data_IF_677564102245
#
_entry.id   IF_677564102245
#
_cell.length_a   1.000
_cell.length_b   1.000
_cell.length_c   1.000
_cell.angle_alpha   90.00
_cell.angle_beta   90.00
_cell.angle_gamma   90.00
#
_symmetry.space_group_name_H-M   'P 1'
#
loop_
_entity.id
_entity.type
_entity.pdbx_description
1 polymer ?
#
# COMPACT_ATOMS: atom_id res chain seq x y z
N UNK A 1 11.77 -33.56 -33.84
CA UNK A 1 11.09 -32.72 -32.66
C UNK A 1 9.92 -33.35 -31.78
N UNK A 2 9.94 -34.36 -30.73
CA UNK A 2 8.61 -35.34 -30.20
C UNK A 2 7.68 -34.33 -29.54
N UNK A 3 6.19 -35.16 -29.68
CA UNK A 3 5.41 -33.96 -29.02
C UNK A 3 5.50 -34.54 -26.97
N UNK A 4 6.56 -35.30 -26.65
CA UNK A 4 6.99 -35.18 -25.26
C UNK A 4 8.10 -33.94 -25.11
N UNK A 5 8.73 -33.65 -26.02
CA UNK A 5 9.99 -32.20 -25.52
C UNK A 5 8.94 -31.28 -25.77
N UNK A 6 7.83 -30.84 -26.87
CA UNK A 6 7.04 -29.62 -27.24
C UNK A 6 6.56 -29.86 -25.11
N UNK A 7 5.77 -30.47 -25.14
CA UNK A 7 5.15 -30.80 -23.70
C UNK A 7 6.02 -29.90 -22.50
N UNK A 8 7.40 -30.50 -22.44
CA UNK A 8 8.35 -29.72 -21.27
C UNK A 8 8.46 -28.23 -22.04
N UNK A 9 8.54 -27.79 -23.11
CA UNK A 9 8.65 -26.27 -23.51
C UNK A 9 7.46 -25.61 -23.27
N UNK A 10 6.31 -26.15 -23.49
CA UNK A 10 5.06 -25.36 -23.16
C UNK A 10 4.89 -25.87 -21.51
N UNK A 11 5.70 -26.30 -20.59
CA UNK A 11 5.17 -26.28 -19.14
C UNK A 11 6.18 -25.09 -19.11
N UNK A 12 7.74 -25.14 -18.99
CA UNK A 12 8.64 -24.45 -19.09
C UNK A 12 8.21 -22.86 -19.00
N UNK A 13 7.36 -22.53 -20.56
CA UNK A 13 7.04 -21.47 -20.78
C UNK A 13 5.87 -20.69 -20.11
N UNK A 14 4.74 -21.45 -19.85
CA UNK A 14 4.21 -21.64 -18.42
C UNK A 14 4.47 -20.83 -17.29
N UNK A 15 5.07 -22.20 -16.78
CA UNK A 15 6.21 -21.25 -15.73
C UNK A 15 6.80 -20.40 -15.69
N UNK A 16 7.26 -20.11 -16.40
CA UNK A 16 8.12 -18.94 -16.81
C UNK A 16 6.96 -17.68 -16.67
N UNK A 17 6.15 -17.52 -17.81
CA UNK A 17 5.14 -16.89 -17.48
C UNK A 17 4.33 -16.16 -16.34
N UNK A 18 4.58 -17.31 -15.89
CA UNK A 18 3.97 -17.22 -14.40
C UNK A 18 4.63 -16.39 -13.31
N UNK A 19 5.72 -16.96 -13.09
CA UNK A 19 7.10 -16.75 -12.49
C UNK A 19 7.11 -15.31 -12.62
N UNK A 20 7.63 -14.44 -14.27
CA UNK A 20 7.62 -13.20 -14.41
C UNK A 20 6.14 -12.51 -13.90
N UNK A 21 4.43 -13.05 -14.32
CA UNK A 21 3.09 -12.21 -13.91
C UNK A 21 3.31 -12.27 -12.29
N UNK A 22 3.93 -13.08 -11.28
CA UNK A 22 3.80 -13.23 -10.13
C UNK A 22 5.12 -12.23 -9.57
N UNK A 23 6.14 -11.30 -9.92
CA UNK A 23 7.41 -10.88 -9.65
C UNK A 23 6.73 -9.35 -9.54
N UNK A 24 5.19 -8.91 -9.52
CA UNK A 24 4.86 -7.80 -9.86
C UNK A 24 4.05 -6.74 -8.33
N UNK A 25 4.16 -7.49 -7.72
CA UNK A 25 3.35 -6.92 -6.42
C UNK A 25 4.02 -6.86 -5.06
N UNK A 26 5.10 -7.46 -4.81
CA UNK A 26 6.03 -7.60 -3.52
C UNK A 26 6.62 -6.46 -3.26
N UNK A 27 6.27 -5.89 -2.22
CA UNK A 27 6.66 -5.59 -0.82
C UNK A 27 6.94 -4.25 -0.27
N UNK A 28 6.11 -2.84 -0.65
CA UNK A 28 5.75 -1.53 -0.04
C UNK A 28 3.90 -1.18 -0.19
N UNK A 29 3.31 -1.81 0.36
CA UNK A 29 2.22 -1.18 0.79
C UNK A 29 2.17 0.23 1.32
N UNK A 30 2.05 1.41 0.88
CA UNK A 30 1.98 2.24 1.38
C UNK A 30 0.85 2.92 2.06
N UNK A 31 0.58 1.97 2.99
CA UNK A 31 -0.64 2.09 4.15
C UNK A 31 0.07 2.23 5.14
N UNK A 32 -0.89 3.02 5.59
CA UNK A 32 -0.29 4.01 7.12
C UNK A 32 -1.29 3.42 8.29
N UNK A 33 -1.43 2.69 9.51
CA UNK A 33 -2.59 2.97 10.23
C UNK A 33 -2.19 4.18 11.25
N UNK A 34 -3.16 4.77 11.22
CA UNK A 34 -3.20 6.14 11.93
C UNK A 34 -4.38 6.09 13.44
N UNK A 35 -4.26 6.71 14.38
CA UNK A 35 -4.81 7.14 15.23
C UNK A 35 -5.63 8.76 15.46
N UNK A 36 -6.93 9.28 15.03
CA UNK A 36 -7.01 10.67 14.48
C UNK A 36 -8.34 10.56 15.34
N UNK A 37 -8.47 11.80 16.33
CA UNK A 37 -9.38 11.84 17.13
C UNK A 37 -10.22 13.11 16.77
N UNK A 38 -11.09 13.12 16.11
CA UNK A 38 -12.07 13.96 15.58
C UNK A 38 -13.21 13.43 14.75
N UNK A 39 -13.07 12.30 14.46
CA UNK A 39 -14.48 11.50 13.34
C UNK A 39 -14.07 11.51 12.25
N UNK A 40 -14.92 11.00 11.67
CA UNK A 40 -14.65 10.40 10.50
C UNK A 40 -14.15 11.95 9.00
N UNK A 41 -15.06 12.95 9.56
CA UNK A 41 -15.23 14.21 8.42
C UNK A 41 -13.54 14.77 8.60
N UNK A 42 -13.11 14.95 9.83
CA UNK A 42 -11.86 15.18 10.16
C UNK A 42 -10.69 14.57 9.72
N UNK A 43 -11.28 13.40 9.45
CA UNK A 43 -9.98 12.44 8.57
C UNK A 43 -10.08 12.22 7.12
N UNK A 44 -11.52 12.39 6.85
CA UNK A 44 -11.21 12.44 5.26
C UNK A 44 -11.17 13.47 4.75
N UNK A 45 -11.39 14.52 5.43
CA UNK A 45 -10.54 16.14 5.39
C UNK A 45 -8.66 16.00 4.96
N UNK A 46 -8.03 15.73 6.60
CA UNK A 46 -6.88 15.22 6.57
C UNK A 46 -6.52 14.45 5.17
N UNK A 47 -6.35 13.42 4.83
CA UNK A 47 -6.42 12.75 3.89
C UNK A 47 -6.92 13.29 2.63
N UNK A 48 -7.31 14.27 2.40
CA UNK A 48 -7.48 15.13 1.15
C UNK A 48 -6.29 15.54 1.06
N UNK A 49 -6.18 16.51 2.09
CA UNK A 49 -5.42 17.65 2.66
C UNK A 49 -3.54 17.08 2.29
N UNK A 50 -3.57 16.14 2.67
CA UNK A 50 -1.92 15.50 2.76
C UNK A 50 -1.49 14.28 1.42
N UNK A 51 -2.64 14.24 0.97
CA UNK A 51 -2.69 13.40 -0.93
C UNK A 51 -2.74 11.89 -0.33
N UNK A 52 -3.78 11.30 0.47
CA UNK A 52 -3.75 10.23 1.25
C UNK A 52 -5.36 9.81 0.78
N UNK A 53 -5.46 8.63 0.66
CA UNK A 53 -6.83 7.89 0.39
C UNK A 53 -7.39 7.59 2.25
N UNK A 54 -8.30 7.84 2.57
CA UNK A 54 -8.76 7.15 3.57
C UNK A 54 -9.90 5.94 2.97
N UNK A 55 -8.99 4.73 3.39
CA UNK A 55 -9.31 3.51 3.48
C UNK A 55 -10.59 3.12 4.46
N UNK A 56 -10.85 3.53 5.47
CA UNK A 56 -11.83 3.78 6.18
C UNK A 56 -10.94 3.08 7.71
N UNK A 57 -12.36 3.00 8.74
CA UNK A 57 -11.93 2.87 10.14
C UNK A 57 -12.12 1.74 10.47
N UNK A 58 -10.67 0.98 10.65
CA UNK A 58 -10.05 -0.16 11.78
C UNK A 58 -11.49 -0.72 12.42
N UNK A 59 -11.99 -2.22 11.95
CA UNK A 59 -13.30 -2.69 13.05
C UNK A 59 -12.10 -3.15 14.62
N UNK A 60 -13.31 -2.82 15.78
CA UNK A 60 -12.60 -3.23 16.59
C UNK A 60 -11.68 -2.04 17.39
N UNK A 61 -11.23 -1.10 16.48
CA UNK A 61 -10.11 0.16 16.73
C UNK A 61 -10.76 1.41 16.50
N UNK A 62 -11.50 2.18 17.94
CA UNK A 62 -11.85 3.10 16.86
C UNK A 62 -11.23 3.76 16.92
N UNK A 63 -11.52 5.12 16.33
CA UNK A 63 -10.50 5.83 15.60
C UNK A 63 -9.40 6.19 15.46
N UNK A 64 -9.25 4.48 14.66
CA UNK A 64 -7.75 3.99 13.83
C UNK A 64 -8.59 3.79 12.52
N UNK A 65 -7.80 4.64 11.69
CA UNK A 65 -7.93 4.26 9.88
C UNK A 65 -7.11 3.62 9.37
N UNK A 66 -7.03 3.38 8.14
CA UNK A 66 -6.23 2.66 6.92
C UNK A 66 -6.45 3.68 6.02
N UNK A 67 -4.85 4.01 5.62
CA UNK A 67 -4.38 5.18 4.69
C UNK A 67 -3.45 4.96 3.82
N UNK A 68 -4.25 5.06 2.88
CA UNK A 68 -3.05 5.17 1.34
C UNK A 68 -2.55 6.10 0.89
N UNK A 69 -1.53 5.98 0.23
CA UNK A 69 -0.52 7.11 -0.64
C UNK A 69 -0.74 7.12 -1.84
N UNK A 70 -1.73 8.26 -2.16
CA UNK A 70 -1.77 7.91 -4.17
C UNK A 70 -0.68 7.91 -4.81
N UNK A 71 0.20 8.69 -4.63
CA UNK A 71 1.07 9.65 -5.80
C UNK A 71 2.77 8.56 -5.45
N UNK A 72 2.80 7.55 -5.27
CA UNK A 72 4.10 7.06 -4.99
C UNK A 72 4.57 5.44 -5.97
N UNK A 73 5.76 5.56 -6.61
CA UNK A 73 5.66 4.68 -7.48
C UNK A 73 6.08 3.15 -5.96
N UNK A 74 6.21 2.12 -6.10
CA UNK A 74 6.64 0.99 -4.72
C UNK A 74 8.17 1.24 -4.95
N UNK A 75 8.89 1.81 -3.96
CA UNK A 75 10.28 2.45 -4.09
C UNK A 75 10.46 1.80 -3.04
N UNK A 76 11.57 0.59 -2.72
CA UNK A 76 12.36 0.62 -1.49
C UNK A 76 12.29 1.41 -0.38
N UNK A 77 12.42 0.41 1.21
CA UNK A 77 12.53 1.00 2.02
C UNK A 77 12.78 2.37 2.94
N UNK A 78 13.87 2.93 2.07
CA UNK A 78 15.03 4.29 2.61
C UNK A 78 13.22 5.46 2.05
N UNK A 79 12.83 5.39 1.30
CA UNK A 79 12.05 6.19 1.16
C UNK A 79 10.38 6.69 1.59
N UNK A 80 10.15 5.56 2.36
CA UNK A 80 9.19 5.35 3.71
C UNK A 80 9.30 6.50 4.85
N UNK A 81 10.47 6.46 5.17
CA UNK A 81 10.98 7.24 6.74
C UNK A 81 10.38 8.12 6.10
N UNK A 82 10.60 9.09 4.63
CA UNK A 82 10.01 10.77 4.97
C UNK A 82 8.89 10.61 5.07
N UNK A 83 7.87 9.35 4.63
CA UNK A 83 6.13 9.39 4.54
C UNK A 83 5.91 9.34 6.16
N UNK A 84 6.71 8.70 6.89
CA UNK A 84 6.21 8.46 8.28
C UNK A 84 6.27 9.66 9.09
N UNK A 85 7.34 10.03 8.75
CA UNK A 85 8.03 11.58 9.52
C UNK A 85 6.80 12.74 8.75
N UNK A 86 6.36 12.79 7.93
CA UNK A 86 5.13 14.20 7.15
C UNK A 86 4.02 13.57 8.49
N UNK A 87 3.27 12.57 8.45
CA UNK A 87 2.06 11.62 8.87
C UNK A 87 2.64 12.21 10.67
N UNK A 88 3.81 12.03 10.84
CA UNK A 88 3.75 11.68 12.64
C UNK A 88 4.20 13.47 13.23
N UNK A 89 4.38 14.04 12.23
CA UNK A 89 4.65 16.02 12.36
C UNK A 89 3.25 17.17 12.14
N UNK A 90 2.04 16.05 11.92
CA UNK A 90 0.87 16.46 11.24
C UNK A 90 -0.37 16.31 12.82
N UNK A 91 0.72 16.68 13.99
CA UNK A 91 0.05 16.66 15.58
C UNK A 91 -0.98 17.79 15.61
N UNK A 92 -1.89 18.16 14.74
CA UNK A 92 -2.56 19.22 14.93
C UNK A 92 -3.95 18.92 16.51
N UNK A 93 -3.09 18.66 17.37
CA UNK A 93 -3.21 18.44 18.84
C UNK A 93 -2.92 19.76 19.31
N UNK A 94 -3.75 21.02 18.88
CA UNK A 94 -3.55 22.23 19.62
C UNK A 94 -4.80 22.93 20.13
N UNK A 95 -4.55 23.09 21.75
CA UNK A 95 -5.62 23.30 22.44
C UNK A 95 -5.82 24.24 21.92
#
# INVERSE_FOLDING_TARGET
MGPRTLFFYFVQAVLYFFAVAHDGDGHYTNDWVVRLIGGKDVVDQLAMELDYQNMGELKGFPNTYLMRKNDHPQRSRRNAQHLTKRLADDNRNGI
#
